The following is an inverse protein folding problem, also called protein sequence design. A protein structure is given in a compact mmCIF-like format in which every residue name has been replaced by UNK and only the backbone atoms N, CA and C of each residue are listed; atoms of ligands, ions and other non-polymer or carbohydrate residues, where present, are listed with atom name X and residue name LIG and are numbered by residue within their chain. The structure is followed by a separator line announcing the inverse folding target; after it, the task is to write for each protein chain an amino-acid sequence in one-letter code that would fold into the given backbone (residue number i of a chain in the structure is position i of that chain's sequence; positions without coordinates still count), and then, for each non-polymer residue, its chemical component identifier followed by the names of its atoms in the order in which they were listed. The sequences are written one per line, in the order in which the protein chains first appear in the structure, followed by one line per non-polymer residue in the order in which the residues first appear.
data_IF_321747724723
#
_entry.id   IF_321747724723
#
_cell.length_a   1.000
_cell.length_b   1.000
_cell.length_c   1.000
_cell.angle_alpha   90.00
_cell.angle_beta   90.00
_cell.angle_gamma   90.00
#
_symmetry.space_group_name_H-M   'P 1'
#
loop_
_entity.id
_entity.type
_entity.pdbx_description
1 polymer ?
#
# COMPACT_ATOMS: atom_id res chain seq x y z
N UNK A 1 -4.01 -12.00 9.40
CA UNK A 1 -4.27 -10.70 9.20
C UNK A 1 -5.46 -9.93 8.66
N UNK A 2 -6.20 -8.67 8.70
CA UNK A 2 -7.09 -7.78 8.36
C UNK A 2 -6.75 -7.24 7.11
N UNK A 3 -7.55 -7.36 5.60
CA UNK A 3 -7.40 -6.67 4.81
C UNK A 3 -7.99 -5.93 4.61
N UNK A 4 -7.63 -4.88 4.09
CA UNK A 4 -8.00 -3.57 2.96
C UNK A 4 -8.28 -3.97 2.13
N UNK A 5 -9.25 -2.59 1.12
CA UNK A 5 -9.19 -2.92 -0.14
C UNK A 5 -9.49 -1.14 -0.51
N UNK A 6 -8.36 -0.93 -0.71
CA UNK A 6 -8.21 0.90 -0.82
C UNK A 6 -8.74 1.20 -2.52
N UNK A 7 -10.09 1.92 -2.33
CA UNK A 7 -10.20 2.50 -4.00
C UNK A 7 -10.94 3.72 -3.43
N UNK A 8 -10.61 4.20 -4.83
CA UNK A 8 -11.72 5.80 -5.10
C UNK A 8 -13.13 5.72 -4.97
N UNK A 9 -14.26 6.54 -4.43
CA UNK A 9 -15.01 6.57 -4.37
C UNK A 9 -16.09 6.10 -5.31
N UNK A 10 -15.45 6.48 -6.54
CA UNK A 10 -15.83 6.53 -8.03
C UNK A 10 -16.06 4.96 -8.48
N UNK A 11 -15.11 4.57 -8.50
CA UNK A 11 -14.51 3.08 -8.64
C UNK A 11 -15.10 2.18 -7.90
N UNK A 12 -15.26 2.12 -6.73
CA UNK A 12 -15.39 1.34 -5.74
C UNK A 12 -16.02 0.03 -6.19
N UNK A 13 -15.55 -1.03 -6.36
CA UNK A 13 -16.05 -2.22 -6.48
C UNK A 13 -17.04 -3.23 -5.96
N UNK A 14 -17.94 -4.07 -6.04
CA UNK A 14 -18.51 -5.07 -5.28
C UNK A 14 -17.08 -5.73 -4.19
N UNK A 15 -17.27 -5.32 -2.64
CA UNK A 15 -16.39 -5.77 -2.12
C UNK A 15 -16.36 -6.78 -0.95
N UNK A 16 -15.56 -8.08 -1.72
CA UNK A 16 -15.79 -9.27 -0.58
C UNK A 16 -16.24 -8.88 0.73
N UNK A 17 -17.02 -8.90 1.58
CA UNK A 17 -17.51 -8.85 3.12
C UNK A 17 -16.27 -9.11 4.29
N UNK A 18 -15.44 -9.95 4.12
CA UNK A 18 -14.06 -10.12 4.45
C UNK A 18 -13.00 -9.63 4.15
N UNK A 19 -13.13 -8.32 3.31
CA UNK A 19 -12.77 -7.41 3.57
C UNK A 19 -12.83 -5.95 3.86
N UNK A 20 -12.15 -5.65 4.33
CA UNK A 20 -12.48 -3.65 4.79
C UNK A 20 -12.34 -2.97 3.26
N UNK A 21 -13.22 -1.75 3.52
CA UNK A 21 -13.00 -0.63 2.59
C UNK A 21 -12.15 0.72 3.19
N UNK A 22 -11.33 1.11 2.26
CA UNK A 22 -10.78 2.25 2.48
C UNK A 22 -11.03 3.28 1.35
N UNK A 23 -11.25 4.49 1.64
CA UNK A 23 -11.51 5.37 0.37
C UNK A 23 -10.46 6.15 0.64
N UNK A 24 -9.53 5.85 -0.83
CA UNK A 24 -8.73 6.85 -1.25
C UNK A 24 -9.63 8.09 -2.00
N UNK A 25 -8.61 8.97 -1.40
CA UNK A 25 -9.01 10.88 -1.90
C UNK A 25 -7.40 11.13 -1.98
N UNK A 26 -6.81 11.44 -3.06
CA UNK A 26 -6.04 11.87 -4.14
C UNK A 26 -6.09 13.72 -3.59
N UNK A 27 -7.13 14.08 -3.68
CA UNK A 27 -7.35 15.56 -3.67
C UNK A 27 -7.95 15.99 -2.21
N UNK A 28 -7.09 16.38 -1.04
CA UNK A 28 -8.01 16.84 -0.19
C UNK A 28 -8.03 18.23 -0.05
N UNK A 29 -8.71 18.36 -0.99
CA UNK A 29 -8.92 20.11 -1.29
C UNK A 29 -10.30 20.69 -1.13
N UNK A 30 -11.19 19.73 -0.51
CA UNK A 30 -12.74 20.60 -0.81
C UNK A 30 -14.17 19.41 0.01
N UNK A 31 -14.26 18.41 -0.54
CA UNK A 31 -14.87 17.21 -0.21
C UNK A 31 -14.61 16.62 -0.55
N UNK A 32 -14.93 15.37 1.35
CA UNK A 32 -15.06 13.93 1.66
C UNK A 32 -15.26 13.58 0.67
N UNK A 33 -15.20 12.68 -0.29
CA UNK A 33 -16.23 11.47 -1.39
C UNK A 33 -17.58 11.58 -0.78
N UNK A 34 -18.70 12.09 -1.60
CA UNK A 34 -20.07 11.17 -1.91
C UNK A 34 -19.86 10.32 -2.14
N UNK A 35 -21.53 9.78 -1.83
CA UNK A 35 -22.15 8.33 -2.30
C UNK A 35 -21.29 7.41 -2.46
N UNK A 36 -20.11 6.71 -1.40
CA UNK A 36 -19.52 5.31 -0.97
C UNK A 36 -20.44 4.76 -0.69
N UNK A 37 -20.58 3.69 -1.42
CA UNK A 37 -21.60 2.30 -2.03
C UNK A 37 -21.44 1.21 -0.81
N UNK A 38 -20.10 1.90 0.16
CA UNK A 38 -20.06 0.70 1.53
C UNK A 38 -19.80 1.65 2.81
N UNK A 39 -19.97 2.14 3.88
CA UNK A 39 -19.73 2.75 5.00
C UNK A 39 -17.58 2.28 5.10
N UNK A 40 -16.77 2.90 4.60
CA UNK A 40 -15.61 3.07 4.83
C UNK A 40 -15.22 3.00 6.39
N UNK A 41 -14.23 1.88 6.51
CA UNK A 41 -13.39 1.82 7.69
C UNK A 41 -12.57 3.12 7.88
N UNK A 42 -11.83 3.62 6.86
CA UNK A 42 -10.79 4.66 6.84
C UNK A 42 -10.92 5.55 5.68
N UNK A 43 -10.06 6.28 5.41
CA UNK A 43 -9.46 7.20 4.48
C UNK A 43 -8.38 7.21 3.86
N UNK A 44 -7.61 6.88 3.24
CA UNK A 44 -6.35 7.03 2.42
C UNK A 44 -5.90 8.80 1.92
N UNK A 45 -5.03 9.65 2.55
CA UNK A 45 -4.82 10.64 2.09
C UNK A 45 -3.45 10.45 1.39
N UNK A 46 -3.51 10.92 0.02
CA UNK A 46 -2.19 10.86 -0.47
C UNK A 46 -1.95 12.54 -1.44
N UNK A 47 -1.26 12.72 -0.15
CA UNK A 47 -0.91 14.43 -0.36
C UNK A 47 -1.52 15.18 0.63
N UNK A 48 -0.76 16.49 0.85
CA UNK A 48 -1.80 17.91 0.96
C UNK A 48 -1.28 18.16 2.12
N UNK A 49 -1.60 19.55 2.70
CA UNK A 49 -1.27 20.20 3.47
C UNK A 49 -1.62 19.94 5.18
N UNK A 50 -0.68 19.58 6.17
CA UNK A 50 -0.62 18.90 7.33
C UNK A 50 -1.52 20.40 8.59
N UNK A 51 -1.72 21.44 8.11
CA UNK A 51 -2.25 22.85 8.90
C UNK A 51 -2.74 21.85 9.93
N UNK A 52 -2.76 22.64 10.96
CA UNK A 52 -3.57 22.27 12.28
C UNK A 52 -5.16 22.59 12.11
N UNK A 53 -5.56 23.57 11.59
CA UNK A 53 -6.96 23.58 11.08
C UNK A 53 -7.16 22.54 10.55
N UNK A 54 -6.78 22.25 8.99
CA UNK A 54 -7.29 20.52 8.28
C UNK A 54 -7.21 19.76 8.84
N UNK A 55 -6.22 19.28 9.68
CA UNK A 55 -6.21 18.11 10.78
C UNK A 55 -7.50 17.89 11.60
N UNK A 56 -8.26 19.33 12.11
CA UNK A 56 -9.41 19.42 12.28
C UNK A 56 -10.38 18.79 11.86
N UNK A 57 -10.58 19.67 10.55
CA UNK A 57 -11.66 19.54 9.61
C UNK A 57 -11.53 17.88 9.42
N UNK A 58 -10.45 17.27 8.87
CA UNK A 58 -10.60 16.08 8.67
C UNK A 58 -11.02 15.18 9.95
N UNK A 59 -10.38 15.46 11.13
CA UNK A 59 -10.94 14.40 12.37
C UNK A 59 -12.38 14.88 12.69
N UNK A 60 -13.02 15.79 12.43
CA UNK A 60 -13.94 15.84 12.91
C UNK A 60 -14.91 15.18 11.22
N UNK A 61 -14.93 15.50 10.16
CA UNK A 61 -15.62 14.77 8.87
C UNK A 61 -15.42 12.98 9.25
N UNK A 62 -14.57 12.29 9.82
CA UNK A 62 -14.19 10.88 9.93
C UNK A 62 -14.91 10.78 11.23
N UNK A 63 -14.95 10.86 12.26
CA UNK A 63 -15.90 10.95 13.44
C UNK A 63 -17.57 11.20 13.02
N UNK A 64 -17.90 12.22 12.23
CA UNK A 64 -19.20 12.55 11.60
C UNK A 64 -19.47 11.23 11.06
N UNK A 65 -18.67 10.37 10.03
CA UNK A 65 -18.42 9.01 8.94
C UNK A 65 -18.61 7.73 9.25
N UNK A 66 -17.93 7.63 11.43
CA UNK A 66 -18.21 7.11 12.02
C UNK A 66 -16.97 6.42 11.53
N UNK A 67 -15.76 6.76 10.63
CA UNK A 67 -14.59 6.44 9.87
C UNK A 67 -13.46 6.14 11.15
N UNK A 68 -12.65 5.25 11.24
CA UNK A 68 -12.09 4.83 12.18
C UNK A 68 -10.34 4.74 12.45
N UNK A 69 -9.84 4.76 11.03
CA UNK A 69 -8.24 5.11 10.77
C UNK A 69 -8.22 6.03 9.80
N UNK A 70 -7.16 7.05 9.21
CA UNK A 70 -6.40 7.51 8.79
C UNK A 70 -5.49 7.43 8.56
N UNK A 71 -4.96 7.22 6.80
CA UNK A 71 -3.88 6.88 6.62
C UNK A 71 -3.72 7.70 5.63
N UNK A 72 -1.91 8.32 5.62
CA UNK A 72 -1.34 9.38 5.32
C UNK A 72 0.15 9.03 4.67
N UNK A 73 -0.02 9.27 3.38
CA UNK A 73 1.51 9.20 2.54
C UNK A 73 1.68 10.83 2.27
N UNK A 74 2.22 11.51 3.28
CA UNK A 74 3.18 12.72 3.30
C UNK A 74 4.40 12.77 2.36
N UNK A 75 5.17 13.54 1.79
CA UNK A 75 6.24 14.03 1.42
C UNK A 75 6.68 14.23 2.98
N UNK A 76 7.88 14.56 2.90
CA UNK A 76 8.88 15.36 3.88
C UNK A 76 8.05 16.26 4.51
N UNK A 77 7.31 15.96 5.83
CA UNK A 77 7.03 17.07 6.82
C UNK A 77 7.64 16.73 7.97
N UNK A 78 7.27 18.11 8.15
CA UNK A 78 8.00 18.56 9.59
C UNK A 78 7.83 17.70 10.84
N UNK A 79 9.13 17.26 11.16
CA UNK A 79 8.19 16.39 12.77
C UNK A 79 7.21 16.52 13.84
N UNK A 80 7.27 17.88 14.14
CA UNK A 80 6.19 18.56 15.02
C UNK A 80 5.16 18.77 14.56
N UNK A 81 4.82 18.65 13.09
CA UNK A 81 3.67 19.25 12.34
C UNK A 81 3.06 17.38 12.35
N UNK A 82 3.86 16.11 11.73
CA UNK A 82 3.34 15.33 11.85
C UNK A 82 2.98 14.70 13.51
N UNK A 83 3.39 14.90 14.05
CA UNK A 83 3.48 14.51 15.69
C UNK A 83 1.68 15.20 16.03
N UNK A 84 1.82 16.48 15.49
CA UNK A 84 0.33 17.09 16.33
C UNK A 84 -0.57 16.47 15.00
N UNK A 85 -0.45 15.92 14.28
CA UNK A 85 -1.28 15.43 13.08
C UNK A 85 -1.63 14.11 13.81
N UNK A 86 -0.89 13.27 14.43
CA UNK A 86 -1.16 11.94 14.59
C UNK A 86 -1.76 12.14 16.06
N UNK A 87 -1.38 13.41 17.32
CA UNK A 87 -2.20 13.38 18.52
C UNK A 87 -3.50 14.07 18.60
N UNK A 88 -4.04 14.90 17.16
CA UNK A 88 -5.28 15.42 16.74
C UNK A 88 -5.99 14.25 16.76
N UNK A 89 -5.60 13.45 15.76
CA UNK A 89 -6.73 12.38 15.11
C UNK A 89 -6.46 11.23 16.87
N UNK A 90 -5.57 10.89 16.81
CA UNK A 90 -6.11 9.93 18.54
C UNK A 90 -6.80 10.35 19.96
N UNK A 91 -6.84 11.66 19.45
CA UNK A 91 -8.04 12.57 20.65
C UNK A 91 -9.43 12.43 20.17
N UNK A 92 -9.31 12.11 18.64
CA UNK A 92 -10.44 11.65 18.55
C UNK A 92 -11.09 10.49 17.95
N UNK A 93 -10.44 9.57 18.90
CA UNK A 93 -10.05 7.66 18.59
C UNK A 93 -10.07 7.60 17.26
N UNK A 94 -9.50 8.18 16.53
CA UNK A 94 -9.04 8.26 15.12
C UNK A 94 -7.62 7.09 15.24
N UNK A 95 -6.94 6.46 14.44
CA UNK A 95 -6.41 5.23 14.29
C UNK A 95 -5.31 6.29 13.22
N UNK A 96 -4.31 6.59 13.15
CA UNK A 96 -3.25 7.43 12.06
C UNK A 96 -2.42 6.55 11.75
N UNK A 97 -2.23 6.05 10.73
CA UNK A 97 -1.30 5.28 9.83
C UNK A 97 -0.99 5.96 8.90
N UNK A 98 0.48 6.02 8.74
CA UNK A 98 1.22 6.87 8.19
C UNK A 98 2.64 6.06 7.44
N UNK A 99 2.89 6.47 5.85
CA UNK A 99 3.49 5.85 4.83
C UNK A 99 5.53 5.81 5.85
N UNK A 100 5.84 5.16 5.88
CA UNK A 100 7.64 4.92 6.39
C UNK A 100 7.89 6.29 6.08
N UNK A 101 7.92 6.57 5.07
CA UNK A 101 8.80 8.28 5.15
C UNK A 101 8.21 9.79 5.62
N UNK A 102 6.88 9.82 6.14
CA UNK A 102 6.51 10.18 6.66
C UNK A 102 6.22 9.89 8.46
N UNK A 103 6.41 8.27 8.70
CA UNK A 103 6.93 8.05 10.05
C UNK A 103 7.54 8.08 10.84
N UNK A 104 7.08 8.22 12.12
CA UNK A 104 8.18 8.97 13.11
C UNK A 104 8.39 8.26 14.74
N UNK A 105 8.97 7.79 14.90
CA UNK A 105 9.50 7.03 16.70
C UNK A 105 8.32 8.51 17.54
N UNK A 106 7.63 7.88 18.29
CA UNK A 106 6.53 8.25 19.10
C UNK A 106 5.49 9.19 18.70
N UNK A 107 5.02 9.10 17.26
CA UNK A 107 4.43 10.13 16.86
C UNK A 107 3.23 9.03 17.10
N UNK A 108 2.73 7.90 17.79
CA UNK A 108 1.39 7.27 17.95
C UNK A 108 0.40 6.69 17.27
N UNK A 109 1.17 7.19 16.15
CA UNK A 109 1.01 6.09 14.39
C UNK A 109 1.67 4.74 14.26
N UNK A 110 0.69 4.14 13.74
CA UNK A 110 1.51 2.56 13.03
C UNK A 110 1.92 3.36 11.39
N UNK A 111 3.33 2.21 11.10
CA UNK A 111 3.63 2.84 10.30
C UNK A 111 3.33 1.41 9.20
N UNK A 112 3.11 2.05 7.44
CA UNK A 112 2.74 1.33 6.80
C UNK A 112 4.57 1.61 5.84
N UNK A 113 4.60 0.10 5.18
CA UNK A 113 5.71 -0.13 4.22
C UNK A 113 5.38 -0.70 2.97
N UNK A 114 5.85 -0.65 1.99
CA UNK A 114 5.29 -1.47 0.90
C UNK A 114 5.80 -2.82 0.92
N UNK A 115 5.48 -3.57 -0.02
CA UNK A 115 5.97 -4.88 -0.11
C UNK A 115 6.85 -5.09 -1.92
N UNK A 116 6.54 -4.44 -2.56
CA UNK A 116 6.96 -4.12 -3.47
C UNK A 116 8.42 -3.81 -3.71
N UNK A 117 9.31 -4.20 -3.56
CA UNK A 117 10.74 -4.70 -3.43
C UNK A 117 11.68 -4.90 -4.74
N UNK A 118 12.38 -3.67 -5.36
CA UNK A 118 13.51 -4.14 -6.16
C UNK A 118 15.02 -4.65 -5.75
N UNK A 119 15.05 -4.68 -4.15
CA UNK A 119 16.11 -5.56 -4.03
C UNK A 119 15.75 -5.34 -2.48
N UNK A 120 16.93 -6.57 -1.93
CA UNK A 120 17.12 -6.75 -0.89
C UNK A 120 16.32 -8.07 -0.28
N UNK A 121 15.66 -8.16 0.95
CA UNK A 121 14.81 -9.29 1.21
C UNK A 121 13.58 -8.90 1.87
N UNK A 122 12.61 -9.20 1.30
CA UNK A 122 11.07 -8.63 2.13
C UNK A 122 10.90 -8.94 3.89
N UNK A 123 11.83 -10.15 4.19
CA UNK A 123 11.30 -10.57 5.65
C UNK A 123 12.07 -10.09 6.11
N UNK A 124 13.48 -9.49 6.06
CA UNK A 124 14.87 -9.00 6.53
C UNK A 124 13.64 -7.56 7.08
N UNK A 125 13.08 -6.63 5.80
CA UNK A 125 12.86 -5.47 6.07
C UNK A 125 11.59 -5.41 7.13
N UNK A 126 11.03 -6.43 7.38
CA UNK A 126 9.43 -6.82 7.96
C UNK A 126 9.85 -6.71 9.48
N UNK A 127 10.89 -7.60 9.61
CA UNK A 127 11.51 -8.00 11.26
C UNK A 127 12.03 -5.98 11.21
N UNK A 128 12.75 -5.28 10.37
CA UNK A 128 13.56 -4.27 11.05
C UNK A 128 12.32 -3.24 11.31
N UNK A 129 11.44 -3.25 10.31
CA UNK A 129 10.46 -2.41 10.33
C UNK A 129 9.55 -2.58 11.86
N UNK A 130 9.41 -3.87 12.15
CA UNK A 130 8.97 -4.41 13.52
C UNK A 130 9.54 -4.17 14.52
N UNK A 131 10.72 -3.79 14.65
CA UNK A 131 11.61 -3.42 15.84
C UNK A 131 12.09 -2.15 16.35
N UNK A 132 11.11 -1.30 15.21
CA UNK A 132 11.18 0.14 15.07
C UNK A 132 9.90 0.97 15.37
N UNK A 133 8.77 0.59 15.33
CA UNK A 133 7.13 0.53 15.51
C UNK A 133 6.33 -0.40 16.61
N UNK A 134 5.50 -0.31 17.29
CA UNK A 134 4.79 -0.92 17.87
C UNK A 134 3.41 -1.29 17.28
N UNK A 135 3.38 -0.69 15.87
CA UNK A 135 2.21 -1.61 14.68
C UNK A 135 2.74 -1.18 13.26
N UNK A 136 2.64 -2.47 12.79
CA UNK A 136 3.46 -2.48 11.02
C UNK A 136 2.33 -2.56 10.36
N UNK A 137 1.75 -2.13 9.32
CA UNK A 137 0.85 -2.28 8.31
C UNK A 137 1.40 -2.31 7.08
N UNK A 138 1.34 -3.51 6.57
CA UNK A 138 1.47 -3.65 5.02
C UNK A 138 0.70 -3.13 3.79
N UNK A 139 1.39 -2.36 3.26
CA UNK A 139 0.78 -1.83 1.61
C UNK A 139 1.43 -2.99 0.28
N UNK A 140 0.39 -3.38 -0.08
CA UNK A 140 0.73 -4.64 -0.76
C UNK A 140 0.49 -4.02 -2.30
N UNK A 141 1.47 -2.80 -2.62
CA UNK A 141 1.57 -2.58 -3.79
C UNK A 141 1.97 -3.29 -4.67
N UNK A 142 1.51 -3.44 -6.02
CA UNK A 142 1.20 -4.80 -7.07
C UNK A 142 2.54 -4.58 -7.91
N UNK A 143 4.24 -5.20 -7.31
CA UNK A 143 5.08 -4.72 -8.45
C UNK A 143 4.78 -4.98 -9.98
N UNK A 144 5.38 -4.39 -10.62
CA UNK A 144 5.20 -4.24 -11.91
C UNK A 144 6.54 -3.66 -13.25
N UNK A 145 7.77 -3.96 -12.31
CA UNK A 145 8.98 -2.77 -13.25
C UNK A 145 9.78 -4.10 -14.25
N UNK A 146 10.29 -3.13 -14.83
CA UNK A 146 11.62 -4.06 -15.60
C UNK A 146 12.90 -2.44 -15.48
N UNK A 147 13.73 -3.33 -15.55
CA UNK A 147 15.64 -2.93 -15.12
C UNK A 147 15.74 -3.05 -16.31
N UNK A 148 16.61 -2.12 -16.90
CA UNK A 148 17.52 -2.37 -18.22
C UNK A 148 18.75 -2.81 -17.30
N UNK A 149 19.26 -4.05 -18.03
CA UNK A 149 20.81 -4.91 -17.66
C UNK A 149 22.04 -4.22 -18.86
N UNK A 150 23.04 -3.80 -18.06
CA UNK A 150 22.96 -3.24 -16.87
C UNK A 150 22.45 -1.81 -16.37
N UNK A 151 21.81 -2.21 -15.08
CA UNK A 151 21.25 -1.10 -15.02
C UNK A 151 22.13 -0.06 -13.07
N UNK A 152 22.59 1.02 -13.68
CA UNK A 152 23.50 1.69 -12.95
C UNK A 152 23.16 2.34 -11.58
N UNK A 153 21.67 2.68 -12.14
CA UNK A 153 20.88 3.54 -11.20
C UNK A 153 19.84 2.60 -9.96
N UNK A 154 19.98 1.75 -10.76
CA UNK A 154 19.10 0.74 -9.82
C UNK A 154 17.65 0.85 -9.94
N UNK A 155 17.52 1.97 -10.84
CA UNK A 155 16.06 2.30 -11.70
C UNK A 155 15.31 1.88 -12.11
N UNK A 156 13.96 0.87 -12.15
CA UNK A 156 13.36 0.37 -13.08
C UNK A 156 11.99 1.02 -13.12
N UNK A 157 11.64 0.80 -15.00
CA UNK A 157 10.42 1.82 -15.08
C UNK A 157 9.51 0.43 -14.93
N UNK A 158 8.15 1.55 -14.89
CA UNK A 158 6.92 0.58 -14.59
C UNK A 158 6.41 -0.06 -16.10
N UNK A 159 6.02 -1.03 -16.08
CA UNK A 159 5.53 -2.11 -17.09
C UNK A 159 3.65 -2.25 -16.68
N UNK A 160 3.42 -2.26 -18.21
CA UNK A 160 2.17 -1.98 -17.83
C UNK A 160 1.24 -3.76 -17.85
N UNK A 161 -0.02 -3.74 -17.10
CA UNK A 161 -0.26 -5.15 -17.19
C UNK A 161 0.07 -5.88 -18.94
N UNK A 162 -0.83 -5.31 -19.67
CA UNK A 162 -0.94 -5.54 -21.26
C UNK A 162 0.46 -6.18 -21.47
N UNK A 163 1.74 -4.84 -21.29
CA UNK A 163 3.13 -5.56 -21.87
C UNK A 163 3.76 -6.44 -21.00
N UNK A 164 3.57 -6.71 -19.57
CA UNK A 164 3.85 -7.99 -18.99
C UNK A 164 3.31 -9.43 -19.65
N UNK A 165 1.74 -9.09 -19.76
CA UNK A 165 1.36 -10.36 -20.22
C UNK A 165 1.29 -11.00 -21.52
N UNK A 166 1.67 -10.28 -22.72
CA UNK A 166 2.74 -10.32 -24.00
C UNK A 166 3.60 -10.60 -23.96
N UNK A 167 4.39 -10.41 -22.59
CA UNK A 167 5.93 -10.85 -22.21
C UNK A 167 5.57 -12.48 -21.72
N UNK A 168 4.55 -12.59 -21.44
CA UNK A 168 4.25 -13.86 -20.58
C UNK A 168 3.80 -15.08 -21.93
N UNK A 169 3.22 -14.44 -22.46
CA UNK A 169 2.71 -15.48 -23.76
C UNK A 169 3.33 -15.46 -25.18
N UNK A 170 4.75 -15.18 -24.94
CA UNK A 170 5.88 -15.06 -25.50
C UNK A 170 6.70 -16.01 -25.10
N UNK A 171 6.27 -16.60 -24.18
CA UNK A 171 7.29 -17.78 -23.55
C UNK A 171 8.00 -17.49 -22.68
N UNK A 172 8.26 -16.27 -22.21
CA UNK A 172 9.00 -15.97 -20.70
C UNK A 172 8.46 -16.77 -19.56
N UNK A 173 9.99 -17.74 -18.71
CA UNK A 173 10.07 -18.59 -17.95
C UNK A 173 9.91 -17.63 -16.71
N UNK A 174 9.17 -17.07 -15.71
CA UNK A 174 9.12 -16.67 -14.59
C UNK A 174 10.08 -17.54 -13.46
N UNK A 175 10.64 -17.04 -12.68
CA UNK A 175 11.37 -17.96 -11.45
C UNK A 175 10.71 -17.08 -10.32
N UNK A 176 10.51 -17.22 -9.50
CA UNK A 176 9.96 -17.20 -7.75
C UNK A 176 11.22 -16.82 -7.13
N UNK A 177 11.26 -15.29 -6.64
CA UNK A 177 12.09 -15.16 -5.74
C UNK A 177 11.85 -15.09 -4.25
N UNK A 178 12.03 -15.96 -3.71
CA UNK A 178 12.32 -16.28 -2.31
C UNK A 178 12.76 -14.80 -0.97
N UNK A 179 13.43 -14.40 -1.41
CA UNK A 179 13.90 -12.60 -0.96
C UNK A 179 13.18 -11.69 -1.35
N UNK A 180 12.47 -11.38 -2.66
CA UNK A 180 11.69 -10.40 -2.90
C UNK A 180 10.54 -10.51 -2.86
N UNK A 181 10.19 -12.31 -2.52
CA UNK A 181 8.70 -12.47 -2.46
C UNK A 181 7.77 -12.37 -3.95
N UNK A 182 8.70 -12.02 -4.74
CA UNK A 182 7.68 -11.61 -5.98
C UNK A 182 8.33 -12.55 -6.93
N UNK A 183 8.12 -12.87 -8.45
CA UNK A 183 8.40 -13.27 -9.55
C UNK A 183 9.43 -12.83 -10.72
N UNK A 184 10.00 -13.07 -11.36
CA UNK A 184 10.83 -12.51 -12.00
C UNK A 184 11.60 -12.95 -13.19
N UNK A 185 11.63 -12.46 -14.09
CA UNK A 185 12.76 -13.18 -15.87
C UNK A 185 13.19 -12.36 -15.72
N UNK A 186 14.18 -12.36 -17.21
CA UNK A 186 14.84 -11.48 -18.33
C UNK A 186 13.78 -11.73 -19.72
N UNK A 187 14.26 -10.76 -20.43
CA UNK A 187 13.08 -10.58 -21.36
C UNK A 187 14.43 -9.44 -22.60
N UNK A 188 14.07 -9.28 -23.79
CA UNK A 188 14.47 -8.52 -24.53
C UNK A 188 13.04 -7.56 -24.69
N UNK A 189 13.32 -6.25 -24.54
CA UNK A 189 12.26 -5.19 -24.69
C UNK A 189 12.80 -4.02 -25.53
N UNK A 190 12.51 -3.66 -26.33
CA UNK A 190 12.73 -2.69 -27.42
C UNK A 190 14.35 -2.99 -27.96
N UNK A 191 14.66 -3.70 -28.26
CA UNK A 191 16.24 -4.33 -28.13
C UNK A 191 16.75 -4.46 -26.98
N UNK A 192 16.72 -4.31 -25.90
CA UNK A 192 17.13 -4.28 -24.64
C UNK A 192 17.24 -5.32 -23.61
N UNK A 193 18.17 -6.30 -23.02
CA UNK A 193 17.59 -7.14 -22.43
C UNK A 193 17.55 -6.77 -20.66
N UNK A 194 16.14 -6.84 -20.38
CA UNK A 194 15.40 -6.06 -19.32
C UNK A 194 15.39 -7.66 -18.38
N UNK A 195 15.50 -7.36 -16.65
CA UNK A 195 15.38 -8.32 -15.89
C UNK A 195 13.65 -7.90 -15.21
N UNK A 196 12.52 -8.39 -15.57
CA UNK A 196 11.32 -7.94 -15.20
C UNK A 196 11.33 -8.53 -13.54
N UNK A 197 10.10 -7.62 -12.68
CA UNK A 197 9.76 -8.58 -11.47
C UNK A 197 8.56 -8.12 -11.81
N UNK A 198 7.97 -8.94 -10.96
CA UNK A 198 6.20 -8.66 -10.86
C UNK A 198 5.45 -9.53 -9.55
N UNK A 199 4.43 -8.92 -9.46
CA UNK A 199 3.38 -9.85 -8.59
C UNK A 199 2.40 -10.47 -9.53
N UNK A 200 2.08 -11.42 -8.73
CA UNK A 200 0.58 -12.09 -9.01
C UNK A 200 -0.44 -12.51 -7.74
N UNK A 201 -1.24 -12.95 -7.88
CA UNK A 201 -2.41 -13.74 -7.08
C UNK A 201 -1.28 -14.76 -5.77
N UNK A 202 -0.53 -15.57 -6.42
CA UNK A 202 0.70 -16.29 -5.83
C UNK A 202 1.46 -15.29 -5.03
N UNK A 203 2.11 -14.85 -5.56
CA UNK A 203 2.84 -13.83 -5.02
C UNK A 203 2.55 -13.41 -3.49
N UNK A 204 1.32 -12.48 -3.88
CA UNK A 204 0.20 -11.81 -2.94
C UNK A 204 0.48 -12.81 -1.51
N UNK A 205 -0.13 -13.67 -2.01
CA UNK A 205 -0.81 -14.66 -0.98
C UNK A 205 0.65 -14.98 0.03
N UNK A 206 1.72 -15.65 -0.79
CA UNK A 206 2.90 -15.68 0.18
C UNK A 206 3.80 -14.19 1.04
N UNK A 207 3.37 -13.97 0.23
CA UNK A 207 3.67 -11.96 1.22
C UNK A 207 2.75 -11.74 2.36
N UNK A 208 1.55 -11.90 2.27
CA UNK A 208 0.68 -11.91 2.92
C UNK A 208 0.87 -13.11 4.22
N UNK A 209 1.00 -14.34 4.31
CA UNK A 209 1.39 -15.82 5.06
C UNK A 209 2.51 -15.20 5.53
N UNK A 210 4.05 -14.63 4.73
CA UNK A 210 5.47 -13.94 5.70
C UNK A 210 4.85 -13.10 6.32
N UNK A 211 4.32 -12.13 6.12
CA UNK A 211 3.58 -10.75 7.35
C UNK A 211 3.32 -11.15 8.47
N UNK A 212 1.97 -12.24 8.03
CA UNK A 212 1.38 -12.50 9.22
C UNK A 212 1.77 -13.81 10.07
N UNK A 213 2.77 -14.43 9.32
CA UNK A 213 3.77 -15.22 10.53
C UNK A 213 4.36 -14.41 11.20
N UNK A 214 4.87 -12.92 10.83
CA UNK A 214 6.16 -12.05 11.86
C UNK A 214 5.15 -11.08 12.36
N UNK A 215 3.93 -11.19 12.64
CA UNK A 215 2.77 -10.69 13.54
C UNK A 215 2.45 -8.98 12.75
N UNK A 216 2.20 -9.02 11.60
CA UNK A 216 1.82 -7.91 11.13
C UNK A 216 0.42 -8.42 10.81
N UNK A 217 -0.06 -6.99 11.21
CA UNK A 217 -2.01 -7.15 11.41
C UNK A 217 -2.55 -6.79 10.03
N UNK A 218 -2.09 -5.81 9.61
CA UNK A 218 -3.06 -5.28 8.44
C UNK A 218 -2.08 -4.78 7.15
N UNK A 219 -2.96 -5.72 6.05
CA UNK A 219 -2.48 -5.21 4.40
C UNK A 219 -3.60 -4.16 3.87
N UNK A 220 -2.97 -3.70 3.34
CA UNK A 220 -3.92 -2.95 2.39
C UNK A 220 -3.70 -3.23 0.75
N UNK A 221 -4.38 -3.77 -0.47
CA UNK A 221 -4.52 -3.50 -1.52
C UNK A 221 -5.41 -2.10 -2.78
N UNK A 222 -4.13 -1.72 -3.06
CA UNK A 222 -5.04 -0.89 -4.08
C UNK A 222 -6.04 -1.41 -5.33
N UNK A 223 -7.26 -0.79 -5.55
CA UNK A 223 -7.72 -1.19 -6.55
C UNK A 223 -7.64 -0.06 -7.93
N UNK A 224 -7.38 0.12 -8.68
CA UNK A 224 -7.83 -1.89 -9.32
C UNK A 224 -6.72 -2.33 -9.95
N UNK A 225 -5.62 -2.18 -9.09
CA UNK A 225 -4.03 -2.25 -9.30
C UNK A 225 -4.38 -4.21 -8.59
N UNK A 226 -5.01 -4.62 -7.85
CA UNK A 226 -5.89 -5.67 -7.27
C UNK A 226 -6.94 -5.58 -7.63
N UNK A 227 -7.45 -6.68 -8.93
CA UNK A 227 -8.82 -6.75 -8.70
C UNK A 227 -9.78 -7.58 -7.50
N UNK A 228 -11.18 -7.00 -7.36
CA UNK A 228 -12.00 -7.58 -6.06
C UNK A 228 -11.85 -8.89 -6.18
N UNK A 229 -11.77 -9.79 -6.90
CA UNK A 229 -11.49 -11.28 -7.15
C UNK A 229 -9.97 -11.90 -6.45
N UNK A 230 -9.00 -10.90 -6.86
CA UNK A 230 -7.32 -10.96 -6.14
C UNK A 230 -7.64 -10.64 -4.78
N UNK A 231 -8.22 -9.80 -4.01
CA UNK A 231 -7.73 -9.47 -3.15
C UNK A 231 -9.31 -10.36 -1.94
N UNK A 232 -10.23 -10.66 -2.70
CA UNK A 232 -11.10 -11.95 -1.96
C UNK A 232 -10.34 -13.25 -1.96
N UNK A 233 -9.56 -13.52 -3.24
CA UNK A 233 -9.04 -14.67 -2.60
C UNK A 233 -7.88 -14.61 -2.00
N UNK A 234 -7.14 -13.63 -1.70
CA UNK A 234 -6.72 -13.10 -0.66
C UNK A 234 -7.10 -13.36 0.59
N UNK A 235 -7.90 -12.71 0.83
CA UNK A 235 -8.59 -13.55 2.54
C UNK A 235 -8.64 -14.30 2.78
N UNK A 236 -8.44 -15.30 2.07
CA UNK A 236 -8.56 -16.82 2.48
C UNK A 236 -6.93 -17.30 2.68
N UNK A 237 -5.64 -16.37 2.78
CA UNK A 237 -4.59 -16.78 2.51
C UNK A 237 -4.37 -17.05 4.24
#
# INVERSE_FOLDING_TARGET
MQLYLAAEAAETPDVDPRLRLVCVDYRFDRSFPQGLPQAPEGVMLLGGDLSARRVGEIGEECARRGLRAVLAGFGHSPALETARFCDGLLRRGLRPILTENAWQAGCGAEMMISSALSGGDLRTRLEEALGRCDGLCLDLERLRRSFPLPCPDGEGEALSARALADLLHRGAKPSFSEELMCKAFTAEIKGETRFVLFDDRETLRRKLRLAASLGVRRGFLLYPEWSAEDAAAAADA
#
